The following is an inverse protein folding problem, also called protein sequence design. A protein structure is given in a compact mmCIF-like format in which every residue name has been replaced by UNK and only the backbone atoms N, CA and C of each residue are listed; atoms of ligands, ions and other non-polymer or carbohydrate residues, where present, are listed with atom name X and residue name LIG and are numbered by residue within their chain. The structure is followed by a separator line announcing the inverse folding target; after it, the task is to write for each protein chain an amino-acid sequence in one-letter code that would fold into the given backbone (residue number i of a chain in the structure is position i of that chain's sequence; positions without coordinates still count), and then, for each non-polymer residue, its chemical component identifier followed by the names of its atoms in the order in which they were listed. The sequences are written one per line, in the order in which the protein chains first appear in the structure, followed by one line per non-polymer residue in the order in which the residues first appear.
data_IF_979502397451
#
_entry.id   IF_979502397451
#
_cell.length_a   1.000
_cell.length_b   1.000
_cell.length_c   1.000
_cell.angle_alpha   90.00
_cell.angle_beta   90.00
_cell.angle_gamma   90.00
#
_symmetry.space_group_name_H-M   'P 1'
#
loop_
_entity.id
_entity.type
_entity.pdbx_description
1 polymer ?
#
# COMPACT_ATOMS: atom_id res chain seq x y z
N UNK A 1 12.87 19.85 -13.09
CA UNK A 1 12.48 19.40 -11.75
C UNK A 1 11.42 18.99 -11.35
N UNK A 2 10.71 19.95 -11.84
CA UNK A 2 8.51 19.76 -11.38
C UNK A 2 7.85 18.89 -12.23
N UNK A 3 8.11 18.48 -13.42
CA UNK A 3 7.72 17.10 -13.89
C UNK A 3 8.13 15.98 -13.41
N UNK A 4 9.49 16.10 -12.34
CA UNK A 4 10.06 14.67 -11.77
C UNK A 4 9.30 14.64 -10.23
N UNK A 5 9.10 15.68 -9.99
CA UNK A 5 8.48 15.76 -8.79
C UNK A 5 6.85 15.43 -8.39
N UNK A 6 6.22 15.83 -9.73
CA UNK A 6 5.05 15.53 -9.89
C UNK A 6 4.73 14.18 -10.03
N UNK A 7 5.73 13.09 -11.05
CA UNK A 7 5.86 11.97 -11.33
C UNK A 7 5.73 11.25 -9.85
N UNK A 8 6.96 11.53 -8.85
CA UNK A 8 6.95 11.12 -7.85
C UNK A 8 5.83 11.07 -6.81
N UNK A 9 5.09 12.42 -6.81
CA UNK A 9 3.53 12.40 -6.06
C UNK A 9 2.56 11.60 -7.06
N UNK A 10 2.26 11.40 -8.09
CA UNK A 10 1.85 10.38 -8.85
C UNK A 10 2.09 9.24 -8.41
N UNK A 11 3.38 8.74 -8.47
CA UNK A 11 3.46 7.38 -8.33
C UNK A 11 3.14 7.12 -6.65
N UNK A 12 3.91 7.72 -5.78
CA UNK A 12 3.37 7.73 -4.07
C UNK A 12 2.14 7.31 -3.65
N UNK A 13 1.43 8.12 -4.72
CA UNK A 13 -0.16 8.38 -4.46
C UNK A 13 -0.64 7.03 -4.57
N UNK A 14 -0.55 6.29 -6.14
CA UNK A 14 -0.81 5.46 -6.17
C UNK A 14 -0.40 4.22 -5.82
N UNK A 15 0.83 4.13 -5.31
CA UNK A 15 1.37 3.02 -4.13
C UNK A 15 0.52 2.89 -2.76
N UNK A 16 0.67 4.27 -2.70
CA UNK A 16 -0.47 4.56 -1.11
C UNK A 16 -1.88 3.61 -1.46
N UNK A 17 -2.38 4.11 -2.15
CA UNK A 17 -3.85 3.41 -2.48
C UNK A 17 -4.19 2.07 -2.77
N UNK A 18 -3.22 1.73 -3.60
CA UNK A 18 -2.83 0.12 -4.30
C UNK A 18 -2.61 -0.34 -2.52
N UNK A 19 -1.87 0.02 -1.74
CA UNK A 19 -1.42 -0.76 0.05
C UNK A 19 -2.87 -0.32 0.58
N UNK A 20 -3.31 0.65 0.05
CA UNK A 20 -4.94 0.68 1.28
C UNK A 20 -5.95 0.28 1.01
N UNK A 21 -5.92 -0.15 -0.60
CA UNK A 21 -7.60 -1.10 -1.19
C UNK A 21 -6.56 -2.11 -1.15
N UNK A 22 -5.72 -2.62 -1.57
CA UNK A 22 -5.34 -4.05 -0.77
C UNK A 22 -5.90 -4.51 -2.47
N UNK A 23 -5.69 -3.95 -3.54
CA UNK A 23 -6.28 -4.92 -5.04
C UNK A 23 -5.19 -6.25 -5.14
N UNK A 24 -5.11 -6.69 -3.70
CA UNK A 24 -4.85 -8.41 -3.90
C UNK A 24 -6.02 -9.15 -3.94
N UNK A 25 -5.75 -10.10 -5.13
CA UNK A 25 -7.27 -10.96 -5.19
C UNK A 25 -6.70 -12.08 -4.42
N UNK A 26 -7.59 -12.78 -4.09
CA UNK A 26 -7.89 -13.99 -3.12
C UNK A 26 -7.40 -14.93 -3.85
N UNK A 27 -7.37 -16.76 -3.46
CA UNK A 27 -6.10 -17.28 -4.21
C UNK A 27 -7.36 -17.66 -5.74
N UNK A 28 -8.51 -16.98 -5.74
CA UNK A 28 -9.53 -17.14 -6.37
C UNK A 28 -9.72 -16.29 -7.42
N UNK A 29 -8.60 -15.48 -7.26
CA UNK A 29 -9.11 -14.08 -8.11
C UNK A 29 -9.89 -12.96 -7.66
N UNK A 30 -10.78 -13.06 -6.86
CA UNK A 30 -11.81 -11.75 -6.31
C UNK A 30 -10.81 -10.77 -5.52
N UNK A 31 -12.08 -9.97 -5.59
CA UNK A 31 -11.28 -8.62 -4.58
C UNK A 31 -12.90 -8.52 -4.00
N UNK A 32 -12.19 -8.77 -2.12
CA UNK A 32 -13.45 -8.41 -1.61
C UNK A 32 -13.67 -6.70 -1.43
N UNK A 33 -14.57 -6.48 -1.87
CA UNK A 33 -15.18 -4.98 -2.01
C UNK A 33 -15.51 -4.49 -0.20
N UNK A 34 -15.79 -5.48 0.40
CA UNK A 34 -16.00 -4.88 2.33
C UNK A 34 -14.87 -4.21 2.58
N UNK A 35 -13.58 -4.60 1.97
CA UNK A 35 -12.31 -3.72 2.13
C UNK A 35 -12.55 -2.31 2.42
N UNK A 36 -13.35 -1.94 0.93
CA UNK A 36 -13.52 -0.59 0.65
C UNK A 36 -14.31 0.34 1.30
N UNK A 37 -14.79 -0.44 2.53
CA UNK A 37 -15.83 0.60 3.50
C UNK A 37 -14.56 1.54 3.95
N UNK A 38 -14.94 2.98 4.61
CA UNK A 38 -13.81 3.61 4.61
C UNK A 38 -13.68 3.25 6.39
N UNK A 39 -14.20 3.32 7.53
CA UNK A 39 -13.84 2.79 8.73
C UNK A 39 -13.54 1.78 9.07
N UNK A 40 -13.90 0.30 8.28
CA UNK A 40 -14.00 -0.82 8.43
C UNK A 40 -12.50 -0.98 7.84
N UNK A 41 -12.06 -0.60 6.75
CA UNK A 41 -11.06 -0.30 5.46
C UNK A 41 -10.17 -0.29 6.70
N UNK A 42 -9.80 1.05 7.19
CA UNK A 42 -8.91 1.69 8.07
C UNK A 42 -8.21 0.60 8.97
N UNK A 43 -9.10 -0.05 9.77
CA UNK A 43 -8.52 -1.03 10.56
C UNK A 43 -8.23 -2.32 10.01
N UNK A 44 -8.54 -2.44 9.08
CA UNK A 44 -8.50 -3.73 8.32
C UNK A 44 -6.73 -3.34 7.91
N UNK A 45 -6.42 -2.01 7.11
CA UNK A 45 -5.05 -1.63 6.28
C UNK A 45 -4.16 -1.69 7.60
N UNK A 46 -4.34 -1.02 8.84
CA UNK A 46 -3.49 -1.19 10.10
C UNK A 46 -3.19 -2.53 10.49
N UNK A 47 -4.19 -3.34 10.38
CA UNK A 47 -3.70 -4.47 10.89
C UNK A 47 -2.91 -5.50 10.19
N UNK A 48 -3.29 -5.48 8.78
CA UNK A 48 -2.50 -6.24 7.55
C UNK A 48 -1.64 -5.68 7.44
N UNK A 49 -1.36 -4.50 7.66
CA UNK A 49 -0.15 -4.10 7.83
C UNK A 49 0.91 -4.20 8.77
N UNK A 50 0.38 -4.11 9.89
CA UNK A 50 1.34 -5.01 11.05
C UNK A 50 1.68 -6.73 10.31
N UNK A 51 0.43 -7.31 10.21
CA UNK A 51 1.09 -8.46 9.64
C UNK A 51 1.84 -8.59 8.38
N UNK A 52 1.85 -7.47 7.36
CA UNK A 52 2.39 -7.53 6.56
C UNK A 52 3.77 -7.53 6.56
N UNK A 53 4.37 -6.42 7.55
CA UNK A 53 5.77 -5.90 8.27
C UNK A 53 5.65 -7.24 9.01
N UNK A 54 5.22 -7.95 9.76
CA UNK A 54 5.58 -9.10 10.21
C UNK A 54 6.46 -10.26 9.42
N UNK A 55 5.69 -10.46 8.31
CA UNK A 55 5.75 -11.40 7.09
C UNK A 55 7.22 -11.21 6.60
N UNK A 56 7.10 -9.77 5.66
CA UNK A 56 8.45 -9.45 5.54
C UNK A 56 9.64 -9.69 6.13
N UNK A 57 9.67 -9.30 7.32
CA UNK A 57 10.99 -9.83 8.40
C UNK A 57 10.98 -10.82 8.43
N UNK A 58 10.05 -11.56 8.13
CA UNK A 58 10.55 -13.33 7.64
C UNK A 58 10.96 -13.73 6.76
N UNK A 59 10.97 -12.92 5.39
CA UNK A 59 11.33 -12.96 4.32
C UNK A 59 10.25 -13.99 3.27
N UNK A 60 8.80 -13.77 4.10
CA UNK A 60 7.66 -13.98 3.57
C UNK A 60 6.96 -12.89 2.36
N UNK A 61 6.74 -13.59 1.52
CA UNK A 61 5.85 -12.97 0.16
C UNK A 61 4.77 -13.15 0.16
N UNK A 62 4.07 -12.92 1.18
CA UNK A 62 2.52 -12.87 1.65
C UNK A 62 1.59 -11.48 0.64
N UNK A 63 -0.15 -11.74 1.00
CA UNK A 63 -0.59 -10.47 -0.02
C UNK A 63 -0.37 -9.40 1.08
N UNK A 64 -0.11 -9.74 2.19
CA UNK A 64 -0.20 -8.55 2.93
C UNK A 64 1.31 -8.02 3.33
N UNK A 65 2.03 -8.77 2.92
CA UNK A 65 3.42 -8.27 2.41
C UNK A 65 3.71 -7.10 1.79
N UNK A 66 3.17 -7.80 0.39
CA UNK A 66 3.22 -7.00 -0.49
C UNK A 66 2.33 -5.53 -0.43
N UNK A 67 1.50 -5.56 -0.04
CA UNK A 67 -0.14 -4.44 0.77
C UNK A 67 1.47 -3.63 1.70
N UNK A 68 1.67 -4.20 2.60
CA UNK A 68 2.56 -3.44 3.50
C UNK A 68 3.60 -2.65 2.66
N UNK A 69 4.39 -3.35 2.19
CA UNK A 69 5.76 -2.92 1.10
C UNK A 69 5.52 -1.79 0.05
N UNK A 70 3.67 -1.48 -0.96
CA UNK A 70 3.48 -0.96 -1.50
C UNK A 70 2.97 0.37 -0.78
N UNK A 71 2.43 0.12 0.56
CA UNK A 71 2.37 1.75 1.22
C UNK A 71 3.66 2.52 1.89
N UNK A 72 4.74 1.22 2.26
CA UNK A 72 5.65 1.87 2.57
C UNK A 72 6.67 2.94 1.86
N UNK A 73 6.79 2.25 0.01
CA UNK A 73 7.24 2.99 -1.00
C UNK A 73 6.35 4.45 -1.13
N UNK A 74 5.00 3.87 -0.76
CA UNK A 74 3.98 5.44 -1.46
C UNK A 74 4.47 6.30 -0.37
N UNK A 75 4.63 5.99 0.80
CA UNK A 75 4.86 6.94 1.50
C UNK A 75 6.44 7.86 1.79
N UNK A 76 7.21 6.77 1.19
CA UNK A 76 8.92 7.16 0.64
C UNK A 76 8.87 8.36 -0.11
N UNK A 77 8.15 7.75 -1.35
CA UNK A 77 8.10 8.55 -2.68
C UNK A 77 7.57 9.92 -2.70
N UNK A 78 6.46 9.57 -1.52
CA UNK A 78 5.64 11.11 -1.36
C UNK A 78 6.13 12.08 -0.73
N UNK A 79 6.57 11.79 0.48
CA UNK A 79 8.12 12.63 0.89
C UNK A 79 9.04 13.20 0.64
N UNK A 80 9.87 12.20 -0.55
CA UNK A 80 10.76 12.91 -1.29
C UNK A 80 10.56 13.60 -2.44
N UNK A 81 9.01 13.43 -3.00
CA UNK A 81 8.11 14.23 -4.00
C UNK A 81 7.91 15.70 -3.48
N UNK A 82 7.39 15.75 -1.79
CA UNK A 82 7.42 17.07 -1.34
C UNK A 82 8.52 18.18 -0.99
N UNK A 83 9.67 17.37 -0.84
CA UNK A 83 10.80 17.48 -0.62
C UNK A 83 11.94 18.31 -1.47
N UNK A 84 11.69 17.56 -2.25
CA UNK A 84 12.32 18.42 -3.45
C UNK A 84 11.64 19.19 -4.19
#
# INVERSE_FOLDING_TARGET
MESFKILLLIAGSISILFGYLRFLPDEEGNIDLNNYRFTGGLGLVIRGTYKGTHDLLLGKISSNAISALALYVGIILFIIGFKI
#
